data_IF_298218353990
#
_entry.id   IF_298218353990
#
_cell.length_a   1.000
_cell.length_b   1.000
_cell.length_c   1.000
_cell.angle_alpha   90.00
_cell.angle_beta   90.00
_cell.angle_gamma   90.00
#
_symmetry.space_group_name_H-M   'P 1'
#
loop_
_entity.id
_entity.type
_entity.pdbx_description
1 polymer ?
#
# COMPACT_ATOMS: atom_id res chain seq x y z
N UNK A 1 4.27 15.15 37.26
CA UNK A 1 3.97 13.93 37.36
C UNK A 1 3.48 14.59 34.96
N UNK A 2 4.37 13.91 34.84
CA UNK A 2 4.60 14.11 33.41
C UNK A 2 3.60 13.82 32.04
N UNK A 3 3.25 14.61 31.77
CA UNK A 3 1.56 14.63 31.40
C UNK A 3 1.62 14.38 29.35
N UNK A 4 2.66 13.58 29.28
CA UNK A 4 3.25 13.39 27.78
C UNK A 4 2.05 12.82 27.14
N UNK A 5 1.40 12.46 25.98
CA UNK A 5 0.44 11.95 25.47
C UNK A 5 1.81 11.26 24.85
N UNK A 6 1.16 9.47 25.14
CA UNK A 6 1.88 8.52 24.54
C UNK A 6 1.34 8.21 23.48
N UNK A 7 1.89 8.62 22.56
CA UNK A 7 1.54 8.17 21.10
C UNK A 7 1.83 6.31 21.23
N UNK A 8 0.67 5.59 21.05
CA UNK A 8 0.89 4.58 20.48
C UNK A 8 1.19 4.26 19.34
N UNK A 9 2.39 3.88 18.81
CA UNK A 9 2.36 3.36 17.11
C UNK A 9 0.71 2.46 17.08
N UNK A 10 -0.02 3.17 16.07
CA UNK A 10 -0.80 2.81 15.15
C UNK A 10 0.21 2.06 13.96
N UNK A 11 0.20 1.08 13.61
CA UNK A 11 0.76 0.47 12.34
C UNK A 11 -0.76 0.70 11.55
N UNK A 12 -0.14 1.82 11.04
CA UNK A 12 -1.73 2.59 10.30
C UNK A 12 -1.15 1.99 8.67
N UNK A 13 -1.58 0.48 8.52
CA UNK A 13 -1.86 0.30 7.11
C UNK A 13 -2.96 1.48 6.01
N UNK A 14 -2.05 2.12 5.54
CA UNK A 14 -2.53 3.37 4.77
C UNK A 14 -3.22 2.56 2.85
N UNK A 15 -3.92 2.28 3.20
CA UNK A 15 -4.17 1.81 1.49
C UNK A 15 -4.99 2.79 0.74
N UNK A 16 -4.07 3.28 -0.02
CA UNK A 16 -4.35 4.39 -0.84
C UNK A 16 -4.50 3.56 -2.04
N UNK A 17 -6.43 4.16 -2.51
CA UNK A 17 -6.38 3.87 -3.89
C UNK A 17 -6.27 4.98 -4.74
N UNK A 18 -5.69 5.13 -5.85
CA UNK A 18 -5.77 5.76 -6.50
C UNK A 18 -6.31 5.88 -8.19
N UNK A 19 -6.51 6.76 -8.61
CA UNK A 19 -7.17 6.89 -10.00
C UNK A 19 -6.05 6.55 -11.28
N UNK A 20 -4.90 7.41 -10.75
CA UNK A 20 -3.76 6.95 -11.53
C UNK A 20 -2.41 6.22 -10.76
N UNK A 21 -2.48 4.77 -11.22
CA UNK A 21 -1.28 4.11 -10.81
C UNK A 21 0.17 4.38 -10.76
N UNK A 22 0.28 4.71 -12.07
CA UNK A 22 1.50 5.28 -12.58
C UNK A 22 2.17 6.69 -11.15
N UNK A 23 1.61 7.99 -11.66
CA UNK A 23 1.58 8.80 -10.81
C UNK A 23 1.42 8.67 -9.04
N UNK A 24 0.71 7.72 -8.45
CA UNK A 24 1.10 7.09 -7.39
C UNK A 24 2.23 6.45 -7.13
N UNK A 25 2.32 5.71 -7.94
CA UNK A 25 3.65 4.85 -7.51
C UNK A 25 4.71 5.67 -7.98
N UNK A 26 5.17 6.48 -8.71
CA UNK A 26 6.00 7.83 -8.89
C UNK A 26 5.99 8.53 -7.27
N UNK A 27 4.94 9.24 -6.64
CA UNK A 27 4.88 9.63 -5.75
C UNK A 27 5.38 9.07 -4.81
N UNK A 28 4.62 7.62 -4.08
CA UNK A 28 5.11 6.97 -2.83
C UNK A 28 6.70 6.28 -2.90
N UNK A 29 6.46 5.92 -3.91
CA UNK A 29 7.88 4.98 -3.98
C UNK A 29 9.19 6.15 -4.41
N UNK A 30 8.71 6.78 -5.58
CA UNK A 30 10.13 7.26 -6.08
C UNK A 30 10.74 9.26 -5.36
N UNK A 31 9.43 9.61 -4.92
CA UNK A 31 9.58 10.99 -4.32
C UNK A 31 9.72 10.43 -2.73
N UNK A 32 8.90 9.74 -2.05
CA UNK A 32 8.92 9.63 -0.82
C UNK A 32 9.97 8.56 -0.33
N UNK A 33 10.34 7.86 -1.16
CA UNK A 33 11.02 6.83 -0.59
C UNK A 33 10.72 5.57 0.37
N UNK A 34 9.61 5.08 -0.11
CA UNK A 34 8.56 4.07 0.49
C UNK A 34 9.21 3.00 0.13
N UNK A 35 9.74 1.79 0.52
CA UNK A 35 10.24 0.60 0.11
C UNK A 35 9.39 -0.76 -0.71
N UNK A 36 9.59 -1.22 -1.91
CA UNK A 36 8.44 -1.59 -2.36
C UNK A 36 8.66 -3.44 -1.49
N UNK A 37 7.88 -3.77 -1.35
CA UNK A 37 8.24 -5.03 -0.18
C UNK A 37 6.80 -6.21 -1.35
N UNK A 38 6.01 -5.60 -2.09
CA UNK A 38 5.35 -6.66 -2.51
C UNK A 38 4.94 -5.92 -4.26
N UNK A 39 5.24 -7.34 -4.90
CA UNK A 39 4.76 -5.86 -6.52
C UNK A 39 4.22 -7.55 -7.00
N UNK A 40 2.62 -7.77 -7.48
CA UNK A 40 2.03 -8.87 -7.70
C UNK A 40 1.18 -8.54 -8.61
N UNK A 41 1.32 -9.58 -9.94
CA UNK A 41 0.29 -9.13 -10.83
C UNK A 41 -0.94 -10.48 -10.36
N UNK A 42 -1.89 -9.81 -10.10
CA UNK A 42 -3.33 -10.91 -10.09
C UNK A 42 -4.08 -11.32 -11.10
N UNK A 43 -4.13 -12.01 -11.37
CA UNK A 43 -4.90 -12.84 -12.56
C UNK A 43 -6.51 -12.47 -12.50
N UNK A 44 -7.16 -12.75 -13.36
CA UNK A 44 -8.30 -12.56 -13.30
C UNK A 44 -9.34 -13.51 -12.87
N UNK A 45 -9.27 -14.94 -13.06
CA UNK A 45 -9.53 -16.22 -12.37
C UNK A 45 -9.43 -15.69 -10.98
N UNK A 46 -7.98 -15.44 -10.32
CA UNK A 46 -8.16 -15.86 -8.83
C UNK A 46 -9.09 -13.57 -8.37
N UNK A 47 -8.43 -12.52 -8.79
CA UNK A 47 -9.09 -11.67 -8.80
C UNK A 47 -10.78 -12.08 -8.81
N UNK A 48 -11.58 -12.42 -9.67
CA UNK A 48 -12.95 -13.05 -9.57
C UNK A 48 -13.31 -14.10 -8.61
N UNK A 49 -12.33 -14.98 -8.60
CA UNK A 49 -12.86 -16.39 -7.53
C UNK A 49 -12.52 -15.80 -5.99
N UNK A 50 -11.55 -14.46 -6.21
CA UNK A 50 -11.66 -14.18 -4.09
C UNK A 50 -12.60 -12.93 -4.35
N UNK A 51 -13.36 -12.32 -5.33
CA UNK A 51 -14.40 -11.69 -5.24
C UNK A 51 -13.23 -10.13 -4.98
N UNK A 52 -12.14 -9.96 -5.17
CA UNK A 52 -11.40 -8.37 -5.01
C UNK A 52 -11.74 -7.47 -6.20
N UNK A 53 -11.63 -7.79 -7.30
CA UNK A 53 -11.94 -7.26 -8.56
C UNK A 53 -12.62 -7.76 -9.93
N UNK A 54 -13.38 -7.48 -10.74
CA UNK A 54 -13.90 -7.91 -11.66
C UNK A 54 -12.82 -7.52 -13.17
N UNK A 55 -11.45 -8.14 -13.10
CA UNK A 55 -10.87 -8.16 -13.87
C UNK A 55 -9.77 -8.35 -13.11
N UNK A 56 -8.20 -9.00 -13.67
CA UNK A 56 -7.08 -9.00 -13.42
C UNK A 56 -6.76 -7.56 -13.10
N UNK A 57 -5.08 -7.23 -12.14
CA UNK A 57 -5.18 -6.21 -11.79
C UNK A 57 -3.63 -6.16 -10.93
N UNK A 58 -2.85 -5.31 -10.92
CA UNK A 58 -1.41 -5.52 -10.03
C UNK A 58 -1.61 -5.00 -8.87
N UNK A 59 -0.78 -5.66 -7.98
CA UNK A 59 -1.12 -4.54 -6.68
C UNK A 59 0.72 -4.49 -6.20
N UNK A 60 0.76 -3.43 -5.76
CA UNK A 60 2.24 -3.18 -5.21
C UNK A 60 1.97 -2.32 -3.45
N UNK A 61 2.77 -2.90 -2.84
CA UNK A 61 2.65 -2.83 -1.03
C UNK A 61 4.07 -2.01 -0.99
N UNK A 62 3.65 -1.04 -0.60
CA UNK A 62 5.36 -0.20 -0.07
C UNK A 62 4.98 -0.15 0.97
N UNK A 63 6.41 -0.11 2.20
CA UNK A 63 6.59 0.40 3.58
C UNK A 63 7.18 1.68 3.49
N UNK A 64 7.00 2.28 4.61
CA UNK A 64 7.27 3.13 5.27
C UNK A 64 7.96 2.90 6.54
N UNK A 65 9.22 2.45 5.92
CA UNK A 65 10.57 1.91 6.74
C UNK A 65 10.18 0.39 7.64
N UNK A 66 11.19 0.60 8.52
CA UNK A 66 10.98 -0.69 9.43
C UNK A 66 10.60 -0.13 10.99
N UNK A 67 9.67 -0.52 11.24
CA UNK A 67 9.33 -0.20 12.30
C UNK A 67 9.12 -1.59 13.09
#
# INVERSE_FOLDING_TARGET
MDSRLKLVHPAADLCIVCSDFAASLEFYHEILGFEEVLDIQIPADVALGAHLAPTAFRQIRLAAGHT
#
